data_IF_924592959717
#
_entry.id   IF_924592959717
#
_cell.length_a   1.000
_cell.length_b   1.000
_cell.length_c   1.000
_cell.angle_alpha   90.00
_cell.angle_beta   90.00
_cell.angle_gamma   90.00
#
_symmetry.space_group_name_H-M   'P 1'
#
loop_
_entity.id
_entity.type
_entity.pdbx_description
1 polymer ?
#
# COMPACT_ATOMS: atom_id res chain seq x y z
N UNK A 1 -4.80 -10.67 -2.53
CA UNK A 1 -3.88 -10.95 -3.47
C UNK A 1 -2.44 -11.25 -2.90
N UNK A 2 -1.57 -12.41 -3.75
CA UNK A 2 -0.12 -12.37 -2.96
C UNK A 2 1.12 -11.34 -2.55
N UNK A 3 1.77 -12.27 -1.87
CA UNK A 3 2.82 -11.24 -2.20
C UNK A 3 3.47 -12.71 -3.09
N UNK A 4 4.08 -12.44 -3.69
CA UNK A 4 5.06 -13.34 -4.41
C UNK A 4 6.36 -13.65 -3.50
N UNK A 5 6.73 -14.72 -3.97
CA UNK A 5 8.16 -15.31 -3.30
C UNK A 5 9.43 -14.28 -3.33
N UNK A 6 9.76 -13.97 -2.06
CA UNK A 6 10.85 -13.09 -2.34
C UNK A 6 12.14 -12.89 -3.42
N UNK A 7 11.76 -11.56 -4.23
CA UNK A 7 12.93 -11.03 -4.69
C UNK A 7 13.53 -10.08 -3.77
N UNK A 8 14.81 -10.32 -3.93
CA UNK A 8 15.36 -9.02 -3.08
C UNK A 8 15.17 -7.87 -2.99
N UNK A 9 15.19 -7.67 -1.58
CA UNK A 9 14.86 -5.66 -2.18
C UNK A 9 15.60 -5.04 -2.18
N UNK A 10 16.21 -4.91 -3.02
CA UNK A 10 17.19 -3.52 -3.50
C UNK A 10 16.97 -2.11 -2.98
N UNK A 11 18.17 -1.85 -2.34
CA UNK A 11 17.86 -0.38 -1.64
C UNK A 11 18.23 0.36 -2.42
N UNK A 12 17.41 1.82 -3.14
CA UNK A 12 18.19 3.00 -4.01
C UNK A 12 19.40 3.72 -3.07
N UNK A 13 20.21 4.48 -3.79
CA UNK A 13 21.15 4.90 -3.32
C UNK A 13 20.85 6.28 -3.07
N UNK A 14 21.56 7.31 -2.31
CA UNK A 14 20.57 8.71 -1.74
C UNK A 14 20.97 9.30 -3.23
N UNK A 15 21.41 9.61 -3.98
CA UNK A 15 21.52 10.11 -5.56
C UNK A 15 20.02 9.56 -6.27
N UNK A 16 19.94 8.50 -6.10
CA UNK A 16 18.77 8.00 -7.01
C UNK A 16 17.51 8.42 -6.11
N UNK A 17 17.00 8.57 -5.02
CA UNK A 17 16.07 9.17 -4.09
C UNK A 17 16.14 10.32 -4.28
N UNK A 18 17.40 11.29 -4.04
CA UNK A 18 17.56 12.49 -4.04
C UNK A 18 16.84 13.26 -5.82
N UNK A 19 17.55 12.48 -6.98
CA UNK A 19 17.15 12.88 -8.33
C UNK A 19 15.26 12.40 -8.64
N UNK A 20 14.80 11.26 -7.94
CA UNK A 20 13.61 11.15 -7.57
C UNK A 20 12.72 12.13 -7.11
N UNK A 21 13.20 12.43 -6.03
CA UNK A 21 12.46 13.27 -5.15
C UNK A 21 12.15 14.94 -5.84
N UNK A 22 13.42 15.16 -5.73
CA UNK A 22 13.40 16.64 -7.23
C UNK A 22 12.58 16.19 -8.07
N UNK A 23 12.30 15.29 -9.17
CA UNK A 23 11.36 15.13 -9.81
C UNK A 23 9.83 15.17 -9.54
N UNK A 24 9.61 14.90 -8.24
CA UNK A 24 8.30 14.60 -8.09
C UNK A 24 7.69 15.98 -7.39
N UNK A 25 9.02 16.70 -6.83
CA UNK A 25 8.53 18.33 -6.61
C UNK A 25 7.87 19.34 -7.37
N UNK A 26 9.07 19.06 -8.82
CA UNK A 26 8.61 19.89 -10.24
C UNK A 26 6.87 19.16 -10.53
N UNK A 27 6.99 17.92 -10.58
CA UNK A 27 5.62 17.20 -11.16
C UNK A 27 5.30 15.99 -10.17
N UNK A 28 4.27 15.70 -9.18
CA UNK A 28 3.70 14.82 -8.73
C UNK A 28 3.55 13.72 -9.51
N UNK A 29 3.06 13.41 -11.17
CA UNK A 29 2.93 12.94 -11.85
C UNK A 29 4.24 12.57 -12.82
N UNK A 30 5.33 11.63 -12.99
CA UNK A 30 6.22 11.72 -14.49
C UNK A 30 5.63 11.24 -15.48
N UNK A 31 5.50 12.08 -16.61
CA UNK A 31 5.37 11.52 -18.13
C UNK A 31 5.89 10.66 -18.72
N UNK A 32 5.87 10.02 -19.75
CA UNK A 32 6.07 8.95 -20.73
C UNK A 32 8.11 9.28 -21.14
N UNK A 33 8.36 10.11 -21.74
CA UNK A 33 9.78 10.77 -21.53
C UNK A 33 10.06 10.67 -20.65
N UNK A 34 9.61 11.63 -19.55
CA UNK A 34 10.53 11.67 -18.33
C UNK A 34 11.17 10.93 -17.32
N UNK A 35 9.74 9.57 -17.49
CA UNK A 35 10.23 8.40 -17.40
C UNK A 35 11.15 7.53 -17.63
N UNK A 36 11.72 7.75 -18.74
CA UNK A 36 12.87 7.33 -19.60
C UNK A 36 14.12 7.98 -19.70
N UNK A 37 14.03 9.16 -19.66
CA UNK A 37 15.47 9.84 -19.07
C UNK A 37 16.01 9.94 -17.60
N UNK A 38 15.19 9.71 -16.81
CA UNK A 38 14.80 9.22 -15.56
C UNK A 38 15.35 7.73 -15.31
N UNK A 39 15.10 6.83 -15.83
CA UNK A 39 15.47 5.23 -16.08
C UNK A 39 16.98 4.97 -16.76
N UNK A 40 17.13 6.13 -17.41
CA UNK A 40 18.64 5.71 -18.07
C UNK A 40 19.78 6.63 -16.83
N UNK A 41 19.43 7.93 -16.31
CA UNK A 41 20.46 8.18 -16.00
C UNK A 41 20.64 8.00 -14.29
N UNK A 42 19.55 7.25 -13.79
CA UNK A 42 19.71 6.22 -12.30
C UNK A 42 19.48 4.85 -12.78
N UNK A 43 20.14 4.77 -13.62
CA UNK A 43 20.35 2.83 -14.00
C UNK A 43 19.11 1.98 -13.07
N UNK A 44 18.26 2.67 -13.52
CA UNK A 44 16.60 2.17 -12.88
C UNK A 44 15.62 1.75 -13.99
N UNK A 45 14.75 0.21 -14.22
CA UNK A 45 14.25 0.10 -15.05
C UNK A 45 12.74 1.02 -15.19
N UNK A 46 12.24 1.79 -16.13
CA UNK A 46 11.08 2.75 -15.96
C UNK A 46 9.96 2.03 -15.02
N UNK A 47 9.64 0.76 -14.75
CA UNK A 47 9.27 0.22 -13.89
C UNK A 47 9.05 0.47 -12.43
N UNK A 48 10.26 0.56 -12.11
CA UNK A 48 10.71 0.77 -11.14
C UNK A 48 10.63 2.13 -10.61
N UNK A 49 10.73 3.04 -11.67
CA UNK A 49 10.38 4.56 -11.52
C UNK A 49 9.31 5.02 -11.27
N UNK A 50 7.95 3.84 -12.20
CA UNK A 50 6.59 4.05 -12.27
C UNK A 50 6.45 3.83 -10.73
N UNK A 51 6.66 2.79 -10.37
CA UNK A 51 6.36 1.88 -8.81
C UNK A 51 6.74 3.00 -7.67
N UNK A 52 7.88 4.11 -7.76
CA UNK A 52 8.64 4.46 -6.75
C UNK A 52 7.41 6.23 -7.14
N UNK A 53 7.06 6.59 -8.20
CA UNK A 53 6.42 7.56 -8.23
C UNK A 53 4.99 7.26 -7.54
N UNK A 54 4.26 5.87 -7.86
CA UNK A 54 2.91 5.59 -7.19
C UNK A 54 3.32 5.31 -5.69
N UNK A 55 4.22 4.73 -5.12
CA UNK A 55 4.74 5.01 -3.66
C UNK A 55 4.49 6.12 -2.90
N UNK A 56 5.99 6.87 -3.47
CA UNK A 56 5.32 8.69 -3.10
C UNK A 56 4.17 9.59 -3.24
N UNK A 57 3.54 9.13 -4.13
CA UNK A 57 2.06 9.81 -4.08
C UNK A 57 1.12 9.07 -2.64
N UNK A 58 1.62 7.51 -2.85
CA UNK A 58 0.69 7.12 -1.68
C UNK A 58 1.49 7.48 0.02
N UNK A 59 2.96 7.81 -0.36
CA UNK A 59 3.20 8.61 1.07
C UNK A 59 2.61 9.99 1.11
N UNK A 60 2.59 10.73 0.58
CA UNK A 60 1.98 12.03 0.75
C UNK A 60 0.54 12.18 1.22
N UNK A 61 -0.29 11.38 0.09
CA UNK A 61 -1.53 11.25 0.66
C UNK A 61 -1.47 11.13 2.10
N UNK A 62 -0.72 10.14 3.29
CA UNK A 62 -0.99 9.29 3.99
C UNK A 62 -0.20 10.45 5.02
N UNK A 63 0.59 11.16 4.98
CA UNK A 63 1.13 12.25 5.23
C UNK A 63 0.06 13.72 5.67
N UNK A 64 -1.05 14.33 4.38
CA UNK A 64 -1.65 14.42 4.62
C UNK A 64 -2.95 14.68 5.51
N UNK A 65 -3.39 13.13 5.23
CA UNK A 65 -4.44 12.70 6.41
C UNK A 65 -3.93 12.62 7.51
N UNK A 66 -2.50 12.60 8.11
CA UNK A 66 -2.32 12.59 9.31
C UNK A 66 -2.14 14.38 10.29
N UNK A 67 -2.18 15.15 8.76
CA UNK A 67 -2.30 16.40 9.99
C UNK A 67 -3.68 17.14 9.68
N UNK A 68 -4.80 16.44 8.44
CA UNK A 68 -5.72 16.51 9.19
C UNK A 68 -6.26 16.00 10.29
N UNK A 69 -6.12 15.05 10.74
CA UNK A 69 -6.56 14.13 11.63
C UNK A 69 -5.47 14.82 13.21
N UNK A 70 -4.31 15.41 12.95
CA UNK A 70 -3.24 15.98 13.21
C UNK A 70 -2.80 17.17 14.00
N UNK A 71 -4.14 18.03 13.88
CA UNK A 71 -4.36 19.73 14.74
C UNK A 71 -3.92 19.30 16.16
N UNK A 72 -4.38 18.26 16.44
CA UNK A 72 -3.79 17.90 17.95
C UNK A 72 -2.06 17.17 17.70
N UNK A 73 -0.95 17.70 18.35
CA UNK A 73 0.02 17.28 18.48
C UNK A 73 1.45 17.33 17.19
N UNK A 74 1.89 18.80 17.21
CA UNK A 74 3.40 19.49 16.33
C UNK A 74 4.30 18.51 17.09
N UNK A 75 5.04 18.60 16.03
CA UNK A 75 6.52 18.05 16.23
C UNK A 75 7.04 17.07 14.98
N UNK A 76 8.28 17.58 14.39
CA UNK A 76 9.45 16.61 13.20
C UNK A 76 10.06 15.81 14.08
N UNK A 77 9.94 14.54 13.33
CA UNK A 77 10.81 13.48 13.93
C UNK A 77 10.10 11.87 13.64
N UNK A 78 11.41 11.83 12.51
CA UNK A 78 11.25 10.26 12.12
C UNK A 78 11.93 9.51 13.42
N UNK A 79 11.50 8.83 13.97
CA UNK A 79 11.69 7.62 14.60
C UNK A 79 11.03 6.73 14.39
N UNK A 80 12.35 5.74 14.13
CA UNK A 80 11.39 4.06 13.47
C UNK A 80 11.89 2.79 15.16
N UNK A 81 10.81 3.02 15.96
CA UNK A 81 10.68 2.19 16.97
C UNK A 81 9.91 0.91 16.80
N UNK A 82 10.64 -0.22 16.25
CA UNK A 82 10.28 -1.59 16.41
C UNK A 82 9.80 -1.88 18.30
N UNK A 83 8.68 -1.73 18.19
CA UNK A 83 8.11 -2.16 19.25
C UNK A 83 7.45 -3.52 18.90
N UNK A 84 7.80 -4.87 19.24
CA UNK A 84 7.06 -6.01 19.89
C UNK A 84 5.79 -5.81 20.28
N UNK A 85 4.58 -6.35 20.04
CA UNK A 85 3.25 -6.28 20.81
C UNK A 85 3.00 -8.28 20.38
N UNK A 86 2.78 -9.44 21.18
CA UNK A 86 2.38 -9.94 20.87
C UNK A 86 1.43 -10.37 21.38
N UNK A 87 0.04 -11.35 20.59
CA UNK A 87 -0.83 -11.38 20.97
C UNK A 87 -1.39 -12.22 22.22
N UNK A 88 -1.55 -11.15 23.21
CA UNK A 88 -2.49 -12.10 24.64
C UNK A 88 -4.02 -11.89 24.54
N UNK A 89 -4.56 -13.20 24.81
CA UNK A 89 -5.45 -13.52 24.63
C UNK A 89 -6.72 -13.27 26.39
N UNK A 90 -7.66 -12.25 26.26
CA UNK A 90 -9.02 -12.42 26.49
C UNK A 90 -10.04 -11.20 26.48
N UNK A 91 -10.83 -11.13 26.07
CA UNK A 91 -12.17 -12.71 26.95
C UNK A 91 -13.25 -12.05 27.12
N UNK A 92 -14.46 -11.44 26.92
CA UNK A 92 -15.80 -11.34 27.83
C UNK A 92 -16.90 -11.65 26.43
N UNK A 93 -18.03 -12.15 26.69
CA UNK A 93 -18.97 -12.71 25.39
C UNK A 93 -20.54 -11.97 26.25
N UNK A 94 -21.38 -12.36 24.85
CA UNK A 94 -22.85 -11.99 25.37
C UNK A 94 -23.66 -10.85 25.73
N UNK A 95 -25.13 -10.41 25.62
CA UNK A 95 -25.75 -11.08 24.34
C UNK A 95 -25.98 -10.46 23.13
N UNK A 96 -26.76 -10.37 21.91
CA UNK A 96 -27.84 -10.90 21.67
C UNK A 96 -28.31 -11.21 20.08
N UNK A 97 -29.67 -12.17 20.21
CA UNK A 97 -29.77 -12.50 18.47
C UNK A 97 -30.86 -11.64 17.91
N UNK A 98 -31.29 -11.51 16.39
CA UNK A 98 -31.83 -11.18 15.69
C UNK A 98 -32.46 -12.31 14.97
N UNK A 99 -33.75 -12.64 15.22
CA UNK A 99 -34.37 -14.23 14.23
C UNK A 99 -34.41 -14.22 12.89
N UNK A 100 -33.90 -15.39 12.42
CA UNK A 100 -33.56 -15.78 10.82
C UNK A 100 -35.11 -15.96 10.14
N UNK A 101 -34.53 -15.98 8.71
CA UNK A 101 -36.19 -15.80 7.72
C UNK A 101 -35.90 -15.62 6.61
N UNK A 102 -35.88 -17.82 6.48
CA UNK A 102 -36.31 -18.69 4.78
C UNK A 102 -36.11 -17.96 3.91
N UNK A 103 -35.13 -18.86 2.60
CA UNK A 103 -35.35 -20.28 2.16
C UNK A 103 -33.76 -20.09 1.42
N UNK A 104 -32.73 -21.82 1.83
CA UNK A 104 -31.86 -22.06 0.85
C UNK A 104 -32.42 -23.03 -0.24
N UNK A 105 -32.78 -22.92 -1.08
CA UNK A 105 -33.61 -23.87 -2.03
C UNK A 105 -32.63 -24.61 -2.91
N UNK A 106 -32.22 -25.88 -2.58
CA UNK A 106 -31.45 -27.11 -3.46
C UNK A 106 -32.02 -27.45 -4.15
N UNK A 107 -32.45 -28.01 -5.66
CA UNK A 107 -32.84 -28.76 -6.76
C UNK A 107 -31.74 -28.96 -7.82
N UNK A 108 -31.49 -30.08 -7.50
CA UNK A 108 -30.81 -31.14 -8.45
C UNK A 108 -30.42 -31.11 -9.47
N UNK A 109 -29.37 -31.17 -10.11
CA UNK A 109 -28.92 -31.55 -11.40
C UNK A 109 -29.41 -32.79 -12.24
N UNK A 110 -29.90 -32.57 -13.31
CA UNK A 110 -30.16 -34.18 -14.56
C UNK A 110 -29.49 -33.88 -15.61
N UNK A 111 -29.34 -35.54 -15.97
CA UNK A 111 -28.56 -36.08 -16.62
C UNK A 111 -28.87 -35.84 -18.07
N UNK A 112 -28.19 -36.44 -19.34
CA UNK A 112 -28.46 -35.84 -20.72
C UNK A 112 -30.00 -37.31 -21.23
N UNK A 113 -30.97 -36.54 -22.38
CA UNK A 113 -31.51 -37.45 -23.07
C UNK A 113 -30.93 -38.48 -24.19
N UNK A 114 -31.16 -39.36 -24.52
CA UNK A 114 -30.96 -40.19 -25.58
C UNK A 114 -31.09 -39.71 -27.27
#
# INVERSE_FOLDING_TARGET
>A
KTRTKDKYRVVYTDHQRLELEKEFHYSRYITIRRKAELAQNLNLSERQVKIWFQNRRAKERKQNKKREDGMQGAGSGAVNVKTELSPGTSGSSVTSPTPNLTSPGMAHPMGPSP
#
